data_IF_450156531640
#
_entry.id   IF_450156531640
#
_cell.length_a   1.000
_cell.length_b   1.000
_cell.length_c   1.000
_cell.angle_alpha   90.00
_cell.angle_beta   90.00
_cell.angle_gamma   90.00
#
_symmetry.space_group_name_H-M   'P 1'
#
loop_
_entity.id
_entity.type
_entity.pdbx_description
1 polymer ?
#
# COMPACT_ATOMS: atom_id res chain seq x y z
N UNK A 1 31.33 -0.28 5.08
CA UNK A 1 30.34 -0.67 4.03
C UNK A 1 29.63 0.79 3.78
N UNK A 2 29.82 1.00 2.62
CA UNK A 2 28.82 2.14 1.82
C UNK A 2 27.78 2.26 2.35
N UNK A 3 26.86 3.06 3.32
CA UNK A 3 25.62 3.13 4.08
C UNK A 3 24.56 3.36 2.58
N UNK A 4 23.76 3.14 2.27
CA UNK A 4 22.68 2.92 1.11
C UNK A 4 21.93 3.66 1.24
N UNK A 5 21.42 5.39 0.95
CA UNK A 5 20.27 5.51 1.59
C UNK A 5 19.03 5.31 0.57
N UNK A 6 18.18 3.58 1.62
CA UNK A 6 16.86 3.81 0.75
C UNK A 6 15.96 4.73 0.99
N UNK A 7 15.13 5.05 0.77
CA UNK A 7 14.40 6.43 0.44
C UNK A 7 13.65 7.05 2.03
N UNK A 8 14.10 6.09 3.10
CA UNK A 8 13.62 6.35 4.13
C UNK A 8 14.68 5.47 4.95
N UNK A 9 16.15 4.93 5.23
CA UNK A 9 17.02 4.95 5.92
C UNK A 9 17.62 5.49 5.74
N UNK A 10 18.27 6.30 6.89
CA UNK A 10 19.65 6.62 7.74
C UNK A 10 19.83 5.59 9.17
N UNK A 11 20.42 4.87 9.01
CA UNK A 11 20.76 4.75 10.50
C UNK A 11 22.25 5.29 10.74
N UNK A 12 22.10 6.29 11.11
CA UNK A 12 23.34 6.75 12.59
C UNK A 12 22.18 7.64 13.52
N UNK A 13 22.33 7.12 14.68
CA UNK A 13 21.76 7.74 15.69
C UNK A 13 20.46 7.70 15.90
N UNK A 14 19.67 6.52 16.98
CA UNK A 14 18.14 6.82 16.92
C UNK A 14 17.05 7.72 16.33
N UNK A 15 17.36 8.45 15.57
CA UNK A 15 16.93 9.18 14.48
C UNK A 15 15.60 8.65 13.68
N UNK A 16 14.74 9.88 13.43
CA UNK A 16 12.71 9.43 13.25
C UNK A 16 13.24 9.28 11.82
N UNK A 17 12.72 8.73 10.83
CA UNK A 17 12.34 8.93 9.42
C UNK A 17 12.30 10.05 8.69
N UNK A 18 13.22 10.32 8.42
CA UNK A 18 13.29 10.99 7.41
C UNK A 18 12.62 11.71 6.29
N UNK A 19 12.28 13.03 5.85
CA UNK A 19 11.59 13.34 4.96
C UNK A 19 12.25 13.36 3.81
N UNK A 20 11.38 13.59 2.62
CA UNK A 20 12.11 13.88 1.33
C UNK A 20 13.08 14.74 0.99
N UNK A 21 12.28 16.02 1.77
CA UNK A 21 13.22 17.49 1.98
C UNK A 21 14.51 17.18 3.02
N UNK A 22 14.95 16.35 3.45
CA UNK A 22 15.85 16.05 4.33
C UNK A 22 16.86 15.27 3.62
N UNK A 23 16.55 14.34 2.60
CA UNK A 23 16.72 13.51 1.40
C UNK A 23 18.22 14.34 1.06
N UNK A 24 17.46 15.26 0.19
CA UNK A 24 18.15 16.46 -0.68
C UNK A 24 19.49 17.00 0.09
N UNK A 25 19.15 17.57 1.23
CA UNK A 25 20.14 17.79 2.06
C UNK A 25 21.15 17.31 2.92
N UNK A 26 20.87 15.66 3.06
CA UNK A 26 21.85 14.58 3.88
C UNK A 26 22.69 14.50 2.44
N UNK A 27 22.26 13.90 1.43
CA UNK A 27 23.04 13.66 0.06
C UNK A 27 23.77 14.36 0.05
N UNK A 28 24.07 15.46 0.10
CA UNK A 28 24.68 16.66 -0.25
C UNK A 28 25.47 17.17 -2.22
N UNK A 29 24.04 16.28 -2.48
CA UNK A 29 24.81 15.82 -4.16
C UNK A 29 25.60 15.02 -4.95
N UNK A 30 26.24 13.91 -3.72
CA UNK A 30 27.03 13.47 -3.81
C UNK A 30 26.92 12.40 -4.58
N UNK A 31 27.49 11.48 -5.17
CA UNK A 31 27.94 10.36 -5.66
C UNK A 31 27.74 9.09 -4.83
N UNK A 32 26.77 8.11 -4.77
CA UNK A 32 25.98 7.76 -5.72
C UNK A 32 24.67 8.43 -6.02
N UNK A 33 24.29 8.97 -5.14
CA UNK A 33 22.64 9.84 -5.27
C UNK A 33 22.81 11.01 -6.24
N UNK A 34 23.80 11.66 -6.57
CA UNK A 34 23.60 12.24 -7.90
C UNK A 34 24.65 12.15 -8.98
N UNK A 35 23.65 11.39 -10.03
CA UNK A 35 24.92 11.24 -11.19
C UNK A 35 24.07 11.92 -12.56
N UNK A 36 25.37 12.57 -13.23
CA UNK A 36 24.95 13.70 -14.33
C UNK A 36 23.65 14.30 -14.46
N UNK A 37 23.36 14.72 -13.37
CA UNK A 37 22.63 16.19 -12.84
C UNK A 37 20.87 14.94 -12.58
N UNK A 38 21.02 13.89 -12.50
CA UNK A 38 19.76 13.07 -12.03
C UNK A 38 20.14 12.49 -10.47
N UNK A 39 19.05 12.71 -10.22
CA UNK A 39 18.58 11.71 -8.45
C UNK A 39 18.28 10.48 -8.31
N UNK A 40 19.31 9.66 -7.59
CA UNK A 40 18.96 8.22 -7.63
C UNK A 40 18.60 8.13 -5.63
N UNK A 41 18.03 6.76 -5.37
CA UNK A 41 18.08 6.49 -4.16
C UNK A 41 17.62 5.14 -4.68
N UNK A 42 17.79 4.61 -3.34
CA UNK A 42 17.09 2.96 -3.42
C UNK A 42 15.70 2.60 -2.93
N UNK A 43 14.48 2.23 -4.03
CA UNK A 43 13.70 2.05 -3.22
C UNK A 43 13.62 1.00 -1.77
N UNK A 44 12.59 1.49 -1.49
CA UNK A 44 11.99 0.78 0.31
C UNK A 44 11.84 -0.29 0.34
N UNK A 45 11.21 -0.94 -0.59
CA UNK A 45 10.30 -2.17 -0.98
C UNK A 45 11.14 -3.44 -1.25
N UNK A 46 12.10 -3.10 -2.24
CA UNK A 46 13.00 -4.17 -3.04
C UNK A 46 14.41 -3.66 -2.75
N UNK A 47 14.64 -2.72 -2.29
CA UNK A 47 16.15 -2.27 -2.55
C UNK A 47 16.73 -1.58 -3.82
N UNK A 48 15.69 -1.55 -5.01
CA UNK A 48 16.57 -1.72 -6.09
C UNK A 48 16.56 0.01 -6.76
N UNK A 49 17.33 0.22 -7.35
CA UNK A 49 17.92 1.75 -7.57
C UNK A 49 16.38 2.43 -8.45
N UNK A 50 16.10 2.99 -7.94
CA UNK A 50 15.07 4.21 -8.28
C UNK A 50 15.47 6.08 -8.96
N UNK A 51 14.95 6.36 -9.98
CA UNK A 51 15.26 7.57 -10.31
C UNK A 51 14.27 8.64 -9.31
N UNK A 52 14.51 9.83 -8.95
CA UNK A 52 13.61 10.59 -8.26
C UNK A 52 13.78 12.10 -9.13
N UNK A 53 11.89 12.85 -9.23
CA UNK A 53 12.49 13.75 -10.00
C UNK A 53 11.67 14.74 -9.36
N UNK A 54 11.29 15.92 -9.13
CA UNK A 54 10.92 17.26 -8.96
C UNK A 54 11.62 17.11 -7.42
N UNK A 55 11.43 18.05 -6.34
CA UNK A 55 12.06 18.37 -4.94
C UNK A 55 12.30 19.60 -4.63
N UNK A 56 12.30 20.24 -3.21
CA UNK A 56 12.32 21.42 -2.41
C UNK A 56 13.01 22.09 -2.96
N UNK A 57 14.30 21.87 -4.04
CA UNK A 57 15.47 22.14 -4.53
C UNK A 57 15.05 22.71 -6.02
N UNK A 58 13.91 22.02 -6.80
CA UNK A 58 13.97 22.22 -7.97
C UNK A 58 13.21 23.40 -8.40
N UNK A 59 13.98 25.02 -8.79
CA UNK A 59 13.84 25.97 -9.25
C UNK A 59 12.78 26.20 -10.25
N UNK A 60 12.81 25.09 -11.26
CA UNK A 60 11.72 25.17 -12.52
C UNK A 60 10.58 24.92 -12.64
N UNK A 61 10.26 24.66 -11.36
CA UNK A 61 8.51 24.29 -11.31
C UNK A 61 8.06 25.59 -10.42
N UNK A 62 6.98 27.00 -11.48
CA UNK A 62 6.03 27.33 -10.48
C UNK A 62 5.15 26.38 -9.57
N UNK A 63 5.44 27.06 -8.59
CA UNK A 63 5.07 27.20 -7.25
C UNK A 63 3.68 26.17 -7.06
N UNK A 64 3.07 24.86 -7.59
CA UNK A 64 1.73 24.23 -7.22
C UNK A 64 1.85 23.25 -6.40
N UNK A 65 3.06 22.03 -7.28
CA UNK A 65 3.17 20.78 -6.51
C UNK A 65 4.68 20.62 -5.79
N UNK A 66 5.03 20.85 -4.74
CA UNK A 66 6.56 20.40 -4.31
C UNK A 66 6.28 18.45 -4.32
N UNK A 67 5.54 18.04 -4.87
CA UNK A 67 5.34 16.52 -5.09
C UNK A 67 6.59 16.09 -5.89
N UNK A 68 7.18 14.90 -5.00
CA UNK A 68 8.78 14.61 -5.53
C UNK A 68 7.81 13.10 -6.10
N UNK A 69 8.57 12.27 -7.00
CA UNK A 69 8.05 11.34 -7.75
C UNK A 69 9.56 10.21 -7.72
N UNK A 70 9.16 8.88 -7.44
CA UNK A 70 10.15 8.01 -7.58
C UNK A 70 9.63 7.15 -8.97
N UNK A 71 10.49 6.18 -9.84
CA UNK A 71 10.31 5.77 -10.46
C UNK A 71 11.62 4.40 -10.70
N UNK A 72 11.59 3.14 -11.14
CA UNK A 72 12.56 2.22 -11.01
C UNK A 72 13.14 2.48 -12.26
N UNK A 73 14.55 2.65 -11.96
CA UNK A 73 15.26 2.74 -13.16
C UNK A 73 16.32 1.59 -13.31
N UNK A 74 16.92 1.53 -14.55
CA UNK A 74 18.46 0.61 -15.11
C UNK A 74 19.11 1.14 -13.68
N UNK A 75 20.22 -0.20 -13.85
CA UNK A 75 21.30 0.04 -13.17
C UNK A 75 22.08 1.37 -13.01
N UNK A 76 22.61 1.73 -11.66
CA UNK A 76 23.58 2.72 -11.66
C UNK A 76 24.55 2.79 -10.34
N UNK A 77 26.21 3.31 -11.03
CA UNK A 77 26.83 3.08 -10.74
C UNK A 77 26.89 3.52 -8.78
N UNK A 78 27.91 2.02 -8.07
CA UNK A 78 27.39 2.39 -7.00
C UNK A 78 25.89 2.41 -5.66
N UNK A 79 24.87 1.72 -6.62
CA UNK A 79 23.85 1.92 -5.96
C UNK A 79 22.49 0.05 -6.17
N UNK A 80 22.27 -0.56 -5.48
CA UNK A 80 21.72 -1.97 -5.97
C UNK A 80 20.73 -1.92 -6.89
N UNK A 81 20.81 -2.63 -7.25
CA UNK A 81 19.59 -3.11 -8.69
C UNK A 81 19.32 -4.64 -8.35
N UNK A 82 17.87 -4.61 -8.20
CA UNK A 82 17.61 -5.88 -8.32
C UNK A 82 16.67 -5.83 -10.06
N UNK A 83 17.03 -7.06 -10.76
CA UNK A 83 16.34 -6.97 -11.90
C UNK A 83 14.89 -7.85 -11.78
N UNK A 84 14.22 -8.12 -10.57
CA UNK A 84 12.84 -8.45 -10.36
C UNK A 84 12.04 -7.45 -10.25
N UNK A 85 12.74 -5.96 -10.10
CA UNK A 85 12.01 -4.87 -9.97
C UNK A 85 10.48 -4.65 -10.15
N UNK A 86 10.66 -5.14 -11.08
CA UNK A 86 9.01 -5.18 -11.99
C UNK A 86 8.08 -5.45 -11.67
N UNK A 87 8.50 -6.42 -10.63
CA UNK A 87 7.19 -7.02 -9.61
C UNK A 87 7.40 -6.47 -7.78
N UNK A 88 7.80 -5.68 -7.68
CA UNK A 88 8.05 -4.62 -6.72
C UNK A 88 6.88 -4.07 -6.75
N UNK A 89 6.10 -3.79 -5.64
CA UNK A 89 5.17 -2.98 -5.08
C UNK A 89 5.17 -1.27 -5.60
N UNK A 90 5.97 -1.13 -5.37
CA UNK A 90 7.07 0.45 -5.52
C UNK A 90 7.01 0.48 -6.91
N UNK A 91 6.68 -0.42 -7.87
CA UNK A 91 6.74 0.15 -9.40
C UNK A 91 5.10 0.78 -9.71
N UNK A 92 4.63 0.49 -9.38
CA UNK A 92 2.86 1.03 -9.84
C UNK A 92 2.97 2.38 -9.45
N UNK A 93 3.12 3.11 -10.91
CA UNK A 93 3.38 4.64 -10.73
C UNK A 93 2.01 4.88 -11.74
N UNK A 94 1.71 6.36 -12.04
CA UNK A 94 1.04 6.46 -13.26
C UNK A 94 1.44 5.79 -14.72
N UNK A 95 0.63 6.07 -15.82
CA UNK A 95 1.25 5.86 -17.47
C UNK A 95 2.83 6.02 -17.64
N UNK A 96 3.76 6.82 -17.17
CA UNK A 96 5.23 7.09 -17.40
C UNK A 96 6.17 5.69 -16.13
N UNK A 97 5.11 5.48 -14.55
CA UNK A 97 5.92 4.44 -14.42
C UNK A 97 6.43 5.45 -12.89
N UNK A 98 5.65 6.28 -13.10
CA UNK A 98 6.18 7.40 -11.74
C UNK A 98 5.27 7.29 -10.72
N UNK A 99 5.46 7.17 -9.52
CA UNK A 99 4.92 7.13 -8.16
C UNK A 99 5.02 7.91 -7.19
N UNK A 100 4.38 8.74 -6.52
CA UNK A 100 4.09 10.02 -5.86
C UNK A 100 4.57 9.76 -4.47
N UNK A 101 5.72 10.08 -3.79
CA UNK A 101 5.89 10.32 -2.35
C UNK A 101 5.48 10.82 -1.49
N UNK A 102 4.14 10.55 -0.56
CA UNK A 102 3.47 11.29 0.23
C UNK A 102 4.16 10.94 1.83
N UNK A 103 4.42 12.21 2.28
CA UNK A 103 5.35 12.42 3.40
C UNK A 103 3.79 13.05 4.02
N UNK A 104 3.51 12.95 5.58
CA UNK A 104 3.02 13.66 6.50
C UNK A 104 3.66 14.95 6.79
N UNK A 105 2.73 16.10 6.84
CA UNK A 105 3.10 17.21 7.30
C UNK A 105 3.67 17.36 8.87
N UNK A 106 4.95 18.16 9.36
CA UNK A 106 5.19 18.32 10.76
C UNK A 106 4.03 18.65 11.31
N UNK A 107 3.22 18.02 12.57
CA UNK A 107 2.91 18.74 13.15
C UNK A 107 0.82 18.12 13.33
N UNK A 108 0.94 17.96 11.89
CA UNK A 108 -0.56 17.77 11.77
C UNK A 108 -0.76 15.91 11.81
N UNK A 109 -1.44 15.60 12.98
CA UNK A 109 -2.07 13.86 13.31
C UNK A 109 -2.93 13.08 12.35
N UNK A 110 -3.74 13.56 11.73
CA UNK A 110 -4.59 13.18 10.07
C UNK A 110 -4.24 13.39 9.04
N UNK A 111 -3.67 12.09 8.06
CA UNK A 111 -3.45 12.34 6.90
C UNK A 111 -4.18 13.27 5.63
N UNK A 112 -4.45 14.24 5.82
CA UNK A 112 -5.63 14.89 4.54
C UNK A 112 -5.17 14.15 2.84
N UNK A 113 -3.64 14.01 2.97
CA UNK A 113 -3.76 13.75 1.47
C UNK A 113 -3.87 12.65 1.20
N UNK A 114 -4.03 11.19 2.30
CA UNK A 114 -4.38 9.83 2.30
C UNK A 114 -5.86 10.41 2.08
N UNK A 115 -6.91 10.69 2.85
CA UNK A 115 -8.44 10.83 2.79
C UNK A 115 -8.54 11.57 1.42
N UNK A 116 -8.01 12.17 0.96
CA UNK A 116 -8.41 12.51 -0.33
C UNK A 116 -7.94 11.89 -1.69
N UNK A 117 -7.09 11.23 -1.02
CA UNK A 117 -6.78 10.19 -2.23
C UNK A 117 -7.74 8.99 -2.21
N UNK A 118 -8.11 8.15 -1.15
CA UNK A 118 -9.12 7.13 -1.51
C UNK A 118 -10.63 8.02 -1.59
N UNK A 119 -10.73 9.08 -1.35
CA UNK A 119 -12.10 9.30 -1.54
C UNK A 119 -12.35 9.68 -3.11
N UNK A 120 -11.36 10.24 -3.72
CA UNK A 120 -10.86 10.54 -5.31
C UNK A 120 -11.11 8.91 -6.18
N UNK A 121 -10.55 8.12 -5.68
CA UNK A 121 -10.54 6.83 -6.45
C UNK A 121 -10.76 5.84 -5.93
N UNK A 122 -11.99 5.88 -4.91
CA UNK A 122 -12.05 4.67 -4.31
C UNK A 122 -13.18 3.22 -5.11
N UNK A 123 -13.10 3.63 -6.43
CA UNK A 123 -13.80 3.10 -8.04
C UNK A 123 -12.33 2.08 -7.77
N UNK A 124 -11.07 2.37 -7.91
CA UNK A 124 -10.36 2.05 -8.65
C UNK A 124 -9.66 0.81 -7.29
N UNK A 125 -9.63 1.79 -5.90
CA UNK A 125 -9.01 0.53 -5.46
C UNK A 125 -9.87 -0.16 -4.62
N UNK A 126 -11.37 -0.06 -4.91
CA UNK A 126 -12.50 -1.07 -4.75
C UNK A 126 -12.10 -1.83 -5.85
N UNK A 127 -11.36 -2.07 -7.07
CA UNK A 127 -11.29 -2.59 -8.14
C UNK A 127 -10.11 -3.83 -7.91
N UNK A 128 -8.47 -3.39 -6.79
CA UNK A 128 -7.53 -3.43 -6.64
C UNK A 128 -7.44 -4.51 -5.45
N UNK A 129 -8.33 -4.23 -4.67
CA UNK A 129 -9.11 -5.32 -3.78
C UNK A 129 -9.45 -6.44 -4.26
N UNK A 130 -9.93 -6.53 -5.12
CA UNK A 130 -11.28 -7.24 -6.15
C UNK A 130 -9.75 -8.39 -6.59
N UNK A 131 -8.83 -7.56 -7.41
CA UNK A 131 -7.90 -8.31 -8.16
C UNK A 131 -7.15 -8.55 -6.32
N UNK A 132 -6.92 -8.47 -5.64
CA UNK A 132 -6.04 -8.90 -4.60
C UNK A 132 -6.74 -10.29 -3.46
N UNK A 133 -7.81 -9.99 -3.62
CA UNK A 133 -8.32 -10.63 -2.17
C UNK A 133 -9.54 -11.95 -2.99
N UNK A 134 -9.84 -11.55 -4.28
CA UNK A 134 -11.51 -12.30 -4.84
C UNK A 134 -12.55 -11.67 -4.28
N UNK A 135 -12.71 -10.25 -3.65
CA UNK A 135 -13.64 -10.05 -2.74
C UNK A 135 -14.64 -8.73 -3.71
N UNK A 136 -15.88 -8.58 -3.77
CA UNK A 136 -16.12 -7.18 -4.69
C UNK A 136 -16.61 -6.37 -3.57
N UNK A 137 -15.94 -5.18 -3.94
CA UNK A 137 -15.99 -3.82 -3.58
C UNK A 137 -17.06 -2.70 -3.29
N UNK A 138 -17.50 -3.08 -5.60
CA UNK A 138 -17.90 -2.08 -6.12
C UNK A 138 -18.94 -2.90 -6.69
N UNK A 139 -19.68 -1.70 -7.55
CA UNK A 139 -21.05 -2.19 -8.49
C UNK A 139 -21.53 -1.60 -9.33
N UNK A 140 -21.97 -1.38 -10.06
CA UNK A 140 -22.45 -0.35 -11.21
C UNK A 140 -22.71 1.14 -10.70
N UNK A 141 -23.08 1.61 -9.52
CA UNK A 141 -23.30 2.85 -9.25
C UNK A 141 -21.54 2.94 -8.31
N UNK A 142 -20.77 2.50 -8.55
CA UNK A 142 -19.02 2.71 -7.72
C UNK A 142 -18.77 1.78 -6.45
N UNK A 143 -18.54 2.62 -5.40
CA UNK A 143 -18.47 1.26 -4.31
C UNK A 143 -19.54 0.57 -3.57
N UNK A 144 -19.33 -0.39 -3.01
CA UNK A 144 -20.65 -0.67 -2.17
C UNK A 144 -20.39 -0.97 -0.98
N UNK A 145 -21.36 -1.15 0.02
CA UNK A 145 -21.72 -1.00 1.60
C UNK A 145 -20.52 -1.50 2.01
N UNK A 146 -19.98 -2.80 1.55
CA UNK A 146 -18.50 -3.65 1.79
C UNK A 146 -17.45 -2.48 2.00
N UNK A 147 -17.22 -1.86 0.82
CA UNK A 147 -15.67 -0.72 0.96
C UNK A 147 -16.53 0.35 2.02
N UNK A 148 -17.65 0.95 2.00
CA UNK A 148 -17.84 1.79 3.16
C UNK A 148 -17.71 1.66 3.99
N UNK A 149 -18.39 0.85 4.63
CA UNK A 149 -18.38 0.01 6.21
C UNK A 149 -16.34 -0.03 6.40
N UNK A 150 -15.50 -0.64 5.52
CA UNK A 150 -14.31 -1.03 5.20
C UNK A 150 -13.69 0.43 5.46
N UNK A 151 -13.78 1.68 5.13
CA UNK A 151 -13.60 2.82 5.11
C UNK A 151 -13.69 3.71 6.36
N UNK A 152 -15.02 3.17 7.09
CA UNK A 152 -15.21 3.95 8.28
C UNK A 152 -14.40 3.11 9.22
N UNK A 153 -14.79 2.18 9.40
CA UNK A 153 -13.77 0.77 9.85
C UNK A 153 -11.97 1.15 9.74
N UNK A 154 -11.11 1.61 9.18
CA UNK A 154 -10.49 1.90 9.12
C UNK A 154 -10.20 3.62 9.80
N UNK A 155 -11.13 4.62 9.42
CA UNK A 155 -11.01 5.58 9.77
C UNK A 155 -11.06 5.83 11.27
N UNK A 156 -12.01 5.10 11.67
CA UNK A 156 -11.89 5.00 13.03
C UNK A 156 -10.93 4.08 13.56
N UNK A 157 -10.46 3.19 13.27
CA UNK A 157 -9.02 2.65 13.69
C UNK A 157 -7.90 3.34 13.07
N UNK A 158 -7.90 4.65 13.40
CA UNK A 158 -6.78 5.70 13.05
C UNK A 158 -5.77 4.95 11.86
N UNK A 159 -6.72 4.51 10.27
CA UNK A 159 -6.03 4.40 9.58
C UNK A 159 -5.23 5.61 9.36
N UNK A 160 -5.98 7.03 9.08
CA UNK A 160 -5.43 7.88 8.83
C UNK A 160 -4.22 8.74 9.20
N UNK A 161 -3.54 7.98 10.29
CA UNK A 161 -2.49 8.91 11.03
C UNK A 161 -1.64 7.92 10.88
N UNK A 162 -1.13 7.40 9.63
CA UNK A 162 -0.05 7.37 8.90
C UNK A 162 1.01 7.98 8.27
N UNK A 163 2.31 7.93 8.67
CA UNK A 163 3.19 9.20 8.27
C UNK A 163 3.48 8.93 7.07
N UNK A 164 3.74 7.83 6.14
CA UNK A 164 4.12 7.65 4.86
C UNK A 164 2.62 6.57 4.07
N UNK A 165 2.97 6.64 2.95
CA UNK A 165 2.09 5.98 1.92
C UNK A 165 2.08 6.02 0.51
N UNK A 166 2.04 4.92 -0.28
CA UNK A 166 1.66 4.93 -1.63
C UNK A 166 0.03 4.96 -2.18
N UNK A 167 0.46 5.07 -3.46
CA UNK A 167 -1.11 4.88 -4.36
C UNK A 167 -1.11 2.99 -3.57
N UNK A 168 -0.42 2.65 -4.45
CA UNK A 168 -0.01 0.82 -4.35
C UNK A 168 -0.62 -0.10 -3.37
N UNK A 169 0.11 0.82 -1.69
CA UNK A 169 0.16 0.36 -0.51
C UNK A 169 -1.43 0.42 0.14
N UNK A 170 -2.38 1.44 -0.49
CA UNK A 170 -3.77 1.88 0.17
C UNK A 170 -4.63 0.59 0.26
N UNK A 171 -4.67 -0.06 -0.17
CA UNK A 171 -5.48 -1.50 -0.26
C UNK A 171 -5.24 -2.10 0.80
N UNK A 172 -3.83 -2.38 0.89
CA UNK A 172 -3.63 -3.27 1.97
C UNK A 172 -3.44 -2.31 3.48
N UNK A 173 -3.29 -1.23 3.35
CA UNK A 173 -3.32 -0.08 4.77
C UNK A 173 -4.91 -0.40 5.15
N UNK A 174 -5.87 -0.62 3.81
CA UNK A 174 -7.25 -0.09 4.46
C UNK A 174 -7.62 -1.83 4.76
N UNK A 175 -7.07 -3.03 4.22
CA UNK A 175 -7.23 -4.30 5.12
C UNK A 175 -6.67 -4.61 6.68
N UNK A 176 -5.62 -3.56 6.55
CA UNK A 176 -4.79 -4.05 8.02
C UNK A 176 -5.39 -3.10 9.18
N UNK A 177 -5.90 -1.76 8.88
CA UNK A 177 -6.76 -1.44 10.01
C UNK A 177 -8.15 -1.32 9.91
N UNK A 178 -8.81 -2.13 9.03
CA UNK A 178 -9.83 -2.81 8.78
C UNK A 178 -10.85 -3.72 10.00
N UNK A 179 -11.44 -3.71 11.34
CA UNK A 179 -11.60 -4.40 12.11
C UNK A 179 -12.95 -5.11 11.04
N UNK A 180 -13.36 -6.59 11.93
CA UNK A 180 -14.25 -7.37 10.96
C UNK A 180 -15.74 -6.73 10.59
N UNK A 181 -15.82 -6.97 9.55
CA UNK A 181 -17.15 -6.32 8.65
C UNK A 181 -18.39 -7.38 8.65
N UNK A 182 -19.04 -6.76 8.78
CA UNK A 182 -20.32 -7.82 8.24
C UNK A 182 -20.37 -8.71 6.88
N UNK A 183 -20.52 -9.85 6.33
CA UNK A 183 -19.97 -10.27 5.27
C UNK A 183 -21.28 -11.01 4.22
N UNK A 184 -22.16 -10.74 4.59
CA UNK A 184 -23.79 -11.33 4.08
C UNK A 184 -23.84 -10.48 2.80
N UNK A 185 -24.33 -11.54 2.03
CA UNK A 185 -25.20 -10.91 0.91
C UNK A 185 -23.36 -10.31 -0.36
N UNK A 186 -22.36 -10.41 -0.31
CA UNK A 186 -21.27 -9.96 -1.08
C UNK A 186 -20.74 -11.14 -1.95
N UNK A 187 -20.37 -10.48 -2.89
CA UNK A 187 -19.88 -11.45 -4.35
C UNK A 187 -18.36 -11.56 -4.37
N UNK A 188 -18.25 -12.91 -4.41
CA UNK A 188 -16.85 -13.19 -4.30
C UNK A 188 -16.23 -13.85 -5.66
N UNK A 189 -15.52 -14.31 -5.54
CA UNK A 189 -14.50 -14.95 -7.38
C UNK A 189 -14.34 -16.37 -7.08
N UNK A 190 -14.58 -17.05 -7.80
CA UNK A 190 -14.89 -18.63 -7.96
C UNK A 190 -13.69 -19.38 -7.36
N UNK A 191 -12.77 -18.97 -7.19
CA UNK A 191 -11.81 -19.56 -6.79
C UNK A 191 -12.72 -19.94 -5.11
N UNK A 192 -12.95 -18.47 -4.39
CA UNK A 192 -13.30 -18.65 -2.95
C UNK A 192 -14.82 -19.46 -3.45
N UNK A 193 -15.29 -19.55 -4.06
CA UNK A 193 -16.65 -20.24 -4.43
C UNK A 193 -16.41 -21.51 -3.71
N UNK A 194 -15.23 -22.15 -4.69
CA UNK A 194 -15.03 -23.44 -4.47
C UNK A 194 -14.47 -23.83 -3.28
N UNK A 195 -13.54 -22.69 -2.43
CA UNK A 195 -13.18 -23.12 -1.11
C UNK A 195 -14.45 -22.92 -0.32
N UNK A 196 -15.75 -22.03 -0.43
CA UNK A 196 -16.74 -22.35 0.88
C UNK A 196 -17.54 -23.60 0.16
N UNK A 197 -17.74 -24.16 -0.73
CA UNK A 197 -18.50 -25.35 -1.31
C UNK A 197 -17.79 -26.62 0.04
N UNK A 198 -16.79 -26.32 -0.57
CA UNK A 198 -15.82 -27.49 0.22
C UNK A 198 -15.86 -27.65 1.65
N UNK A 199 -16.32 -26.50 2.13
CA UNK A 199 -16.53 -26.00 3.69
C UNK A 199 -18.10 -26.51 3.95
N UNK A 200 -18.61 -26.65 3.22
CA UNK A 200 -20.30 -26.66 3.40
C UNK A 200 -20.84 -25.55 2.98
N UNK A 201 -20.41 -24.25 3.15
CA UNK A 201 -20.87 -23.10 3.53
C UNK A 201 -22.02 -22.88 2.36
N UNK A 202 -23.18 -22.33 2.78
CA UNK A 202 -23.96 -21.73 1.74
C UNK A 202 -23.81 -20.66 0.93
N UNK A 203 -23.62 -21.11 -0.53
CA UNK A 203 -23.36 -19.74 -1.37
C UNK A 203 -24.18 -19.85 -2.56
N UNK A 204 -24.85 -18.46 -3.26
CA UNK A 204 -26.00 -18.46 -4.09
C UNK A 204 -25.43 -18.07 -5.57
N UNK A 205 -24.74 -18.55 -6.57
CA UNK A 205 -24.25 -17.95 -7.26
C UNK A 205 -22.69 -18.23 -6.76
N UNK A 206 -22.28 -16.78 -7.23
CA UNK A 206 -20.85 -15.74 -6.45
C UNK A 206 -21.16 -15.28 -5.23
N UNK A 207 -22.19 -15.41 -4.67
CA UNK A 207 -22.73 -14.67 -3.65
C UNK A 207 -22.99 -14.96 -2.65
N UNK A 208 -22.20 -14.92 -1.25
CA UNK A 208 -22.60 -15.28 0.17
C UNK A 208 -23.84 -14.86 0.67
N UNK A 209 -24.26 -15.61 1.57
CA UNK A 209 -25.77 -16.17 2.07
C UNK A 209 -25.60 -16.74 3.62
N UNK A 210 -24.74 -16.92 4.35
CA UNK A 210 -24.50 -16.63 5.63
C UNK A 210 -24.16 -16.03 6.40
N UNK A 211 -25.65 -15.42 7.22
CA UNK A 211 -25.71 -14.28 7.82
C UNK A 211 -24.71 -13.53 9.38
N UNK A 212 -24.12 -14.83 9.91
CA UNK A 212 -23.70 -14.94 11.08
C UNK A 212 -22.35 -15.07 10.78
N UNK A 213 -21.49 -14.45 9.48
CA UNK A 213 -20.05 -14.46 9.24
C UNK A 213 -19.63 -13.14 9.03
N UNK A 214 -18.63 -12.61 9.39
CA UNK A 214 -17.84 -11.71 9.41
C UNK A 214 -16.07 -12.20 8.95
N UNK A 215 -16.25 -10.75 7.69
CA UNK A 215 -15.11 -10.82 7.17
C UNK A 215 -13.59 -10.68 7.99
N UNK A 216 -12.63 -10.78 8.06
CA UNK A 216 -11.56 -10.19 8.98
C UNK A 216 -10.31 -10.47 7.53
N UNK A 217 -9.30 -9.36 8.15
CA UNK A 217 -7.89 -9.57 7.48
C UNK A 217 -6.86 -9.83 8.32
N UNK A 218 -5.93 -10.75 8.74
CA UNK A 218 -5.23 -11.11 9.46
C UNK A 218 -4.20 -11.36 9.27
N UNK A 219 -3.23 -10.91 9.35
CA UNK A 219 -1.30 -10.84 9.67
C UNK A 219 -1.32 -12.27 9.60
N UNK A 220 -0.11 -12.61 8.98
CA UNK A 220 0.14 -14.53 9.43
C UNK A 220 0.83 -14.33 10.31
N UNK A 221 1.83 -13.26 10.72
CA UNK A 221 2.52 -13.81 12.02
C UNK A 221 3.04 -12.04 12.16
N UNK A 222 3.01 -11.86 13.76
CA UNK A 222 3.04 -10.61 14.45
C UNK A 222 4.29 -10.06 14.13
N UNK A 223 5.27 -10.75 14.18
CA UNK A 223 6.74 -10.22 13.59
C UNK A 223 6.80 -10.19 12.48
N UNK A 224 7.10 -9.38 11.81
CA UNK A 224 7.55 -9.32 9.94
C UNK A 224 6.84 -9.92 9.04
N UNK A 225 5.28 -9.44 8.96
CA UNK A 225 4.41 -9.98 8.51
C UNK A 225 4.50 -9.88 6.81
N UNK A 226 4.48 -11.24 6.28
CA UNK A 226 4.93 -11.80 4.82
C UNK A 226 2.97 -11.87 4.23
N UNK A 227 2.37 -11.91 4.84
CA UNK A 227 0.98 -11.70 3.92
C UNK A 227 -0.41 -11.84 4.63
N UNK A 228 -1.29 -10.85 4.51
CA UNK A 228 -2.58 -10.65 5.28
C UNK A 228 -3.51 -12.37 4.78
N UNK A 229 -3.67 -12.72 5.35
CA UNK A 229 -5.00 -13.90 5.50
C UNK A 229 -6.75 -13.31 5.23
N UNK A 230 -6.99 -13.31 4.42
CA UNK A 230 -8.74 -13.13 4.19
C UNK A 230 -9.65 -14.51 5.21
N UNK A 231 -9.99 -14.27 5.94
CA UNK A 231 -10.56 -15.14 6.76
C UNK A 231 -12.64 -14.71 6.80
N UNK A 232 -13.37 -15.48 6.30
CA UNK A 232 -14.53 -15.29 7.47
C UNK A 232 -14.70 -16.51 8.82
N UNK A 233 -15.05 -15.59 9.65
CA UNK A 233 -15.53 -15.55 10.63
C UNK A 233 -16.63 -16.74 11.22
N UNK A 234 -17.39 -17.15 11.67
CA UNK A 234 -18.71 -17.35 12.30
C UNK A 234 -18.65 -17.16 13.56
N UNK A 235 -19.71 -16.67 14.21
CA UNK A 235 -20.39 -16.47 15.45
C UNK A 235 -20.05 -17.03 16.78
N UNK A 236 -19.40 -18.24 16.48
CA UNK A 236 -18.45 -19.27 17.23
C UNK A 236 -16.85 -19.28 17.49
N UNK A 237 -16.44 -18.35 16.27
CA UNK A 237 -14.84 -18.50 16.30
C UNK A 237 -14.52 -19.16 15.61
N UNK A 238 -15.66 -19.86 15.01
CA UNK A 238 -14.63 -21.31 13.68
C UNK A 238 -14.40 -20.05 12.70
N UNK A 239 -13.36 -20.53 11.84
CA UNK A 239 -13.19 -19.93 10.82
C UNK A 239 -12.57 -20.91 9.59
N UNK A 240 -12.44 -20.30 8.17
CA UNK A 240 -12.19 -20.42 6.97
C UNK A 240 -11.16 -19.50 6.24
N UNK A 241 -9.79 -19.67 5.72
CA UNK A 241 -9.29 -19.05 4.96
C UNK A 241 -9.25 -18.87 3.59
N UNK A 242 -10.06 -17.63 3.01
CA UNK A 242 -10.71 -17.40 1.88
C UNK A 242 -9.55 -17.49 0.70
N UNK A 243 -8.54 -16.06 1.12
CA UNK A 243 -7.66 -15.74 0.49
C UNK A 243 -6.61 -15.54 1.24
N UNK A 244 -5.51 -15.55 0.28
CA UNK A 244 -4.58 -15.06 1.12
C UNK A 244 -3.26 -14.22 -0.05
N UNK A 245 -3.14 -12.52 0.34
CA UNK A 245 -2.39 -11.57 -0.38
C UNK A 245 -0.86 -11.91 0.26
N UNK A 246 0.10 -11.56 -0.70
CA UNK A 246 1.34 -11.26 -0.04
C UNK A 246 1.30 -9.77 0.43
N UNK A 247 2.53 -8.99 1.43
CA UNK A 247 2.42 -8.37 2.05
C UNK A 247 4.26 -8.03 1.38
N UNK A 248 4.57 -8.22 -0.09
CA UNK A 248 5.77 -7.71 -0.92
C UNK A 248 6.34 -6.68 0.64
N UNK A 249 7.68 -6.60 0.72
CA UNK A 249 8.54 -6.02 1.88
C UNK A 249 7.53 -4.55 2.55
N UNK A 250 6.54 -4.01 2.57
CA UNK A 250 5.92 -3.18 3.21
C UNK A 250 6.06 -2.11 4.22
N UNK A 251 6.46 -3.29 4.96
CA UNK A 251 6.28 -2.70 6.36
C UNK A 251 7.74 -3.06 7.61
N UNK A 252 9.15 -3.24 6.69
CA UNK A 252 10.11 -3.95 7.52
C UNK A 252 10.54 -2.26 7.69
#
# INVERSE_FOLDING_TARGET
MKKFYKINESKENNDKPHSVTEFENITNKEFPYYQKGSKYACCEFCGSVVSITNGANNNSCSNATRAMYAKHTSLKDGLPFDPDYKNCIGYSGNAGGWQQIFTQEKGVLKNQKLENYINSHKVDIAKELFDLIGIRFSNTSGVNNLFNEMYESFTANKGLYVKKWYPSTVPFLLMQRTSNLNFWGYIVNDAIVQELKNEGIKIDGNQFKESDYQISFDLNKDDFPTHIIVRLLDSKGNFVDVSKCSLNKIFE
#
